data_IF_468649036122
#
_entry.id   IF_468649036122
#
_cell.length_a   1.000
_cell.length_b   1.000
_cell.length_c   1.000
_cell.angle_alpha   90.00
_cell.angle_beta   90.00
_cell.angle_gamma   90.00
#
_symmetry.space_group_name_H-M   'P 1'
#
loop_
_entity.id
_entity.type
_entity.pdbx_description
1 polymer ?
#
# COMPACT_ATOMS: atom_id res chain seq x y z
N UNK A 1 18.93 17.39 -1.14
CA UNK A 1 18.45 18.74 -2.20
C UNK A 1 17.64 18.55 -3.69
N UNK A 2 17.96 17.34 -4.44
CA UNK A 2 17.02 17.02 -5.52
C UNK A 2 15.45 16.64 -5.29
N UNK A 3 14.52 17.31 -5.25
CA UNK A 3 13.53 16.79 -5.01
C UNK A 3 12.60 16.31 -6.35
N UNK A 4 13.34 16.25 -7.05
CA UNK A 4 12.91 16.21 -8.99
C UNK A 4 12.09 17.77 -9.15
N UNK A 5 11.72 18.14 -8.48
CA UNK A 5 10.74 19.58 -8.44
C UNK A 5 9.22 19.44 -8.61
N UNK A 6 8.71 20.85 -7.99
CA UNK A 6 6.95 20.69 -7.93
C UNK A 6 6.88 20.60 -9.08
N UNK A 7 5.57 20.55 -9.63
CA UNK A 7 4.74 20.88 -10.73
C UNK A 7 4.27 22.70 -10.92
N UNK A 8 4.67 23.26 -10.04
CA UNK A 8 4.47 24.93 -9.63
C UNK A 8 5.56 24.61 -8.40
N UNK A 9 6.21 26.41 -9.39
CA UNK A 9 7.66 26.85 -8.36
C UNK A 9 7.23 27.37 -6.99
N UNK A 10 7.79 27.14 -6.22
CA UNK A 10 7.50 27.57 -4.29
C UNK A 10 8.76 28.07 -3.94
N UNK A 11 8.57 29.06 -2.95
CA UNK A 11 9.73 29.52 -2.54
C UNK A 11 9.96 28.70 -1.60
N UNK A 12 11.41 28.53 -1.31
CA UNK A 12 12.37 27.48 -0.13
C UNK A 12 11.48 28.27 1.30
N UNK A 13 11.24 27.08 2.14
CA UNK A 13 10.90 27.41 3.58
C UNK A 13 12.28 27.39 4.48
N UNK A 14 12.65 28.34 4.91
CA UNK A 14 13.48 28.42 6.20
C UNK A 14 13.95 27.52 7.22
N UNK A 15 12.82 26.91 7.89
CA UNK A 15 12.69 25.67 8.39
C UNK A 15 12.43 24.13 8.09
N UNK A 16 11.56 24.04 6.82
CA UNK A 16 11.37 22.66 6.56
C UNK A 16 11.38 22.42 5.30
N UNK A 17 12.63 21.19 5.35
CA UNK A 17 13.01 21.00 4.19
C UNK A 17 11.27 20.14 3.33
N UNK A 18 11.58 20.02 1.93
CA UNK A 18 11.02 19.92 0.74
C UNK A 18 10.02 18.57 1.30
N UNK A 19 10.71 17.19 1.65
CA UNK A 19 9.69 16.25 1.71
C UNK A 19 8.82 16.54 3.04
N UNK A 20 9.32 17.05 3.86
CA UNK A 20 8.40 17.24 5.07
C UNK A 20 7.67 18.56 5.23
N UNK A 21 7.33 19.47 4.03
CA UNK A 21 6.29 20.55 3.54
C UNK A 21 5.64 19.74 2.96
N UNK A 22 5.75 18.31 2.51
CA UNK A 22 5.13 17.21 1.53
C UNK A 22 4.35 16.78 2.49
N UNK A 23 4.56 15.64 3.60
CA UNK A 23 4.18 15.17 4.40
C UNK A 23 3.08 15.96 5.59
N UNK A 24 3.34 17.25 5.81
CA UNK A 24 2.16 18.14 5.98
C UNK A 24 1.01 18.50 5.81
N UNK A 25 1.16 18.82 4.17
CA UNK A 25 0.74 18.34 3.54
C UNK A 25 -0.35 17.41 3.28
N UNK A 26 -0.21 16.26 3.20
CA UNK A 26 -0.52 14.96 3.13
C UNK A 26 -1.54 14.83 4.59
N UNK A 27 -0.79 15.12 5.84
CA UNK A 27 -1.25 15.18 6.87
C UNK A 27 -2.54 16.11 6.83
N UNK A 28 -2.72 17.13 6.44
CA UNK A 28 -3.74 18.26 6.50
C UNK A 28 -4.62 18.40 5.37
N UNK A 29 -4.72 17.11 4.45
CA UNK A 29 -5.67 16.99 3.24
C UNK A 29 -7.03 16.50 3.84
N UNK A 30 -8.32 16.53 3.10
CA UNK A 30 -9.15 16.02 3.79
C UNK A 30 -9.48 14.57 3.50
N UNK A 31 -8.64 14.01 2.57
CA UNK A 31 -8.42 12.54 1.66
C UNK A 31 -7.95 11.87 3.07
N UNK A 32 -6.78 12.57 3.65
CA UNK A 32 -6.17 11.85 4.78
C UNK A 32 -6.91 11.70 5.97
N UNK A 33 -8.09 12.17 6.18
CA UNK A 33 -9.09 12.45 7.25
C UNK A 33 -10.20 11.78 7.45
N UNK A 34 -10.79 11.20 6.14
CA UNK A 34 -11.47 10.33 5.50
C UNK A 34 -10.51 8.93 5.80
N UNK A 35 -9.50 8.62 5.46
CA UNK A 35 -8.81 7.20 5.87
C UNK A 35 -9.29 6.31 7.41
N UNK A 36 -9.65 7.58 8.46
CA UNK A 36 -10.70 7.34 9.66
C UNK A 36 -11.43 5.85 9.31
N UNK A 37 -12.72 6.16 8.51
CA UNK A 37 -13.74 5.56 8.26
C UNK A 37 -13.91 4.80 7.14
N UNK A 38 -12.77 4.38 6.85
CA UNK A 38 -12.71 3.53 5.20
C UNK A 38 -11.80 2.40 6.07
N UNK A 39 -12.67 0.91 5.86
CA UNK A 39 -12.17 -0.28 6.86
C UNK A 39 -11.00 -0.72 5.68
N UNK A 40 -10.04 -1.18 6.24
CA UNK A 40 -9.22 -2.30 5.66
C UNK A 40 -9.48 -4.09 4.70
N UNK A 41 -9.80 -4.83 5.42
CA UNK A 41 -10.31 -6.03 4.48
C UNK A 41 -11.65 -6.27 5.29
N UNK A 42 -12.00 -6.40 6.92
CA UNK A 42 -13.09 -7.24 6.95
C UNK A 42 -14.22 -5.24 7.12
N UNK A 43 -15.46 -5.94 6.57
CA UNK A 43 -16.44 -4.89 6.16
C UNK A 43 -17.49 -4.45 7.28
N UNK A 44 -17.45 -5.54 8.22
CA UNK A 44 -18.11 -5.21 9.42
C UNK A 44 -17.58 -5.37 10.97
N UNK A 45 -17.58 -4.32 11.16
CA UNK A 45 -16.89 -3.72 12.37
C UNK A 45 -17.99 -4.09 13.70
N UNK A 46 -18.28 -4.58 14.59
CA UNK A 46 -18.53 -4.75 15.37
C UNK A 46 -17.55 -4.60 16.40
N UNK A 47 -17.83 -3.00 17.12
CA UNK A 47 -16.35 -2.96 18.30
C UNK A 47 -15.59 -1.83 17.99
N UNK A 48 -15.10 -1.09 18.99
CA UNK A 48 -14.02 0.03 18.54
C UNK A 48 -12.20 -0.73 18.32
N UNK A 49 -12.36 -1.90 18.15
CA UNK A 49 -10.90 -2.66 17.94
C UNK A 49 -10.55 -3.16 16.72
N UNK A 50 -10.98 -2.57 15.91
CA UNK A 50 -11.43 -2.89 13.94
C UNK A 50 -10.03 -1.94 13.41
N UNK A 51 -8.84 -2.22 12.84
CA UNK A 51 -8.35 -1.18 12.01
C UNK A 51 -8.48 -0.54 10.68
N UNK A 52 -8.68 0.17 11.07
CA UNK A 52 -9.00 1.42 10.09
C UNK A 52 -7.78 1.64 8.91
N UNK A 53 -7.79 1.93 7.85
CA UNK A 53 -6.96 2.50 7.28
C UNK A 53 -6.06 3.77 7.95
N UNK A 54 -6.72 4.50 8.28
CA UNK A 54 -5.59 5.38 9.41
C UNK A 54 -5.04 4.44 10.11
N UNK A 55 -5.06 3.67 10.87
CA UNK A 55 -4.32 2.96 11.57
C UNK A 55 -3.09 2.14 10.99
N UNK A 56 -3.45 1.70 10.01
CA UNK A 56 -2.71 0.60 8.59
C UNK A 56 -1.50 1.55 8.11
N UNK A 57 -1.88 2.98 7.78
CA UNK A 57 -1.16 3.91 6.94
C UNK A 57 0.16 4.27 8.17
N UNK A 58 -0.52 4.42 9.44
CA UNK A 58 0.71 4.76 10.53
C UNK A 58 1.57 3.66 10.64
N UNK A 59 0.94 2.26 10.99
CA UNK A 59 2.08 0.93 11.26
C UNK A 59 2.76 1.07 9.99
N UNK A 60 2.64 0.96 8.73
CA UNK A 60 3.27 1.03 7.94
C UNK A 60 4.47 1.77 7.49
N UNK A 61 3.94 3.55 7.71
CA UNK A 61 4.59 4.41 8.12
C UNK A 61 5.59 4.20 9.43
N UNK A 62 5.73 3.94 10.40
CA UNK A 62 6.33 3.44 11.13
C UNK A 62 7.46 2.20 10.48
N UNK A 63 6.89 1.26 10.17
CA UNK A 63 7.62 -0.36 9.55
C UNK A 63 8.92 0.64 8.46
N UNK A 64 7.86 1.32 7.28
CA UNK A 64 9.18 2.03 6.45
C UNK A 64 9.51 3.06 7.10
N UNK A 65 9.85 3.75 8.19
CA UNK A 65 10.66 4.58 8.71
C UNK A 65 11.73 3.49 9.34
N UNK A 66 11.20 2.47 10.01
CA UNK A 66 12.79 2.02 10.83
C UNK A 66 13.00 1.00 9.37
N UNK A 67 13.09 0.66 8.26
CA UNK A 67 13.95 0.26 7.18
C UNK A 67 14.74 1.14 6.61
N UNK A 68 14.01 2.32 6.46
CA UNK A 68 14.48 4.02 5.77
C UNK A 68 15.80 4.42 6.78
N UNK A 69 15.53 4.63 7.88
CA UNK A 69 16.73 4.95 8.94
C UNK A 69 17.98 3.44 9.16
N UNK A 70 17.45 2.78 8.67
CA UNK A 70 18.71 1.42 9.22
C UNK A 70 19.11 1.67 8.15
N UNK A 71 18.77 1.77 6.87
CA UNK A 71 19.63 2.08 5.47
C UNK A 71 20.11 3.33 5.11
N UNK A 72 19.81 4.51 6.19
CA UNK A 72 20.19 5.55 6.31
C UNK A 72 19.88 6.36 4.67
N UNK A 73 18.68 6.14 4.65
CA UNK A 73 17.59 7.04 3.59
C UNK A 73 16.83 8.08 4.17
N UNK A 74 16.40 8.60 3.26
CA UNK A 74 15.68 10.12 3.79
C UNK A 74 14.51 9.81 3.98
N UNK A 75 13.75 9.48 5.69
CA UNK A 75 13.56 9.25 6.17
C UNK A 75 11.87 10.25 6.09
N UNK A 76 11.59 11.42 5.95
CA UNK A 76 10.88 12.62 5.76
C UNK A 76 10.31 12.07 4.39
N UNK A 77 10.65 11.59 3.38
CA UNK A 77 10.66 11.39 2.06
C UNK A 77 9.57 9.93 2.13
N UNK A 78 10.38 8.81 2.81
CA UNK A 78 9.53 7.74 3.21
C UNK A 78 8.44 7.94 3.88
N UNK A 79 8.49 8.93 5.05
CA UNK A 79 7.04 9.16 5.68
C UNK A 79 5.56 9.64 4.76
N UNK A 80 6.16 10.97 4.16
CA UNK A 80 5.91 11.17 3.09
C UNK A 80 4.68 10.59 2.56
N UNK A 81 5.68 9.60 1.71
CA UNK A 81 4.65 8.41 0.82
C UNK A 81 3.79 7.78 1.73
N UNK A 82 4.87 7.03 2.42
CA UNK A 82 3.80 6.42 3.55
C UNK A 82 2.24 6.57 3.74
N UNK A 83 2.66 8.04 4.27
CA UNK A 83 1.10 8.10 4.68
C UNK A 83 0.39 9.15 3.96
N UNK A 84 0.96 8.87 2.28
CA UNK A 84 -0.25 9.14 0.97
C UNK A 84 -0.63 7.94 0.48
N UNK A 85 0.48 6.80 0.75
CA UNK A 85 0.13 5.72 -0.12
C UNK A 85 -1.19 5.12 -0.22
N UNK A 86 -2.38 5.16 0.56
CA UNK A 86 -3.41 4.94 0.63
C UNK A 86 -4.87 5.87 0.51
N UNK A 87 -4.74 6.73 0.08
CA UNK A 87 -5.61 8.43 -0.08
C UNK A 87 -6.32 7.82 -0.88
N UNK A 88 -5.93 7.20 -2.08
CA UNK A 88 -7.33 7.21 -3.09
C UNK A 88 -8.21 5.76 -2.91
N UNK A 89 -8.15 5.06 -1.99
CA UNK A 89 -8.70 3.92 -1.67
C UNK A 89 -10.34 4.19 -1.91
N UNK A 90 -11.39 3.30 -2.10
CA UNK A 90 -12.30 3.60 -2.15
C UNK A 90 -13.08 2.95 -0.88
N UNK A 91 -14.23 3.38 -0.15
CA UNK A 91 -15.05 2.56 0.65
C UNK A 91 -14.78 1.34 0.50
N UNK A 92 -14.94 0.36 1.43
CA UNK A 92 -14.74 -1.17 0.98
C UNK A 92 -13.37 -1.53 0.28
N UNK A 93 -12.66 -0.90 0.68
CA UNK A 93 -11.42 -1.06 -0.07
C UNK A 93 -10.77 -1.73 -0.95
N UNK A 94 -10.20 -3.13 -1.63
CA UNK A 94 -10.30 -3.77 -2.98
C UNK A 94 -11.56 -4.00 -3.13
N UNK A 95 -12.35 -4.51 -2.34
CA UNK A 95 -13.83 -4.56 -3.19
C UNK A 95 -14.75 -3.17 -3.86
N UNK A 96 -14.71 -2.47 -3.46
CA UNK A 96 -15.58 -1.23 -3.79
C UNK A 96 -14.09 -0.28 -5.11
N UNK A 97 -12.76 -1.00 -4.93
CA UNK A 97 -12.26 -0.41 -5.98
C UNK A 97 -12.37 -1.45 -7.19
N UNK A 98 -12.58 -2.79 -7.23
CA UNK A 98 -13.11 -3.88 -8.10
C UNK A 98 -14.71 -3.06 -9.04
N UNK A 99 -15.34 -2.80 -8.36
CA UNK A 99 -16.88 -2.74 -8.50
C UNK A 99 -16.55 -1.53 -9.37
N UNK A 100 -15.82 -0.66 -9.10
CA UNK A 100 -15.87 1.31 -9.38
C UNK A 100 -15.30 0.82 -11.08
N UNK A 101 -14.17 -0.40 -10.90
CA UNK A 101 -13.01 -0.25 -12.13
C UNK A 101 -14.20 -1.23 -13.02
N UNK A 102 -14.91 -2.19 -12.69
CA UNK A 102 -16.17 -2.98 -13.39
C UNK A 102 -17.21 -2.26 -14.25
N UNK A 103 -17.42 -0.88 -13.16
CA UNK A 103 -18.52 0.00 -13.55
C UNK A 103 -17.78 0.90 -14.52
N UNK A 104 -16.62 1.35 -14.67
CA UNK A 104 -16.25 2.42 -15.64
C UNK A 104 -15.67 2.13 -16.58
N UNK A 105 -15.43 0.36 -16.87
CA UNK A 105 -15.17 -0.33 -17.75
C UNK A 105 -16.51 -0.76 -18.65
N UNK A 106 -17.68 -0.66 -17.70
CA UNK A 106 -18.73 -1.33 -18.54
C UNK A 106 -19.09 -2.62 -18.60
N UNK A 107 -18.27 -3.07 -17.31
CA UNK A 107 -18.47 -4.81 -17.02
C UNK A 107 -19.52 -5.10 -15.81
N UNK A 108 -20.06 -4.14 -15.56
CA UNK A 108 -20.89 -4.18 -14.01
C UNK A 108 -22.79 -4.84 -15.37
N UNK A 109 -22.76 -5.90 -14.87
CA UNK A 109 -23.90 -6.73 -15.21
C UNK A 109 -25.30 -5.67 -14.48
N UNK A 110 -25.06 -4.50 -14.06
CA UNK A 110 -26.63 -3.60 -12.98
C UNK A 110 -26.26 -2.59 -13.25
N UNK A 111 -25.11 -1.71 -13.64
CA UNK A 111 -25.10 -0.40 -14.14
C UNK A 111 -24.73 -0.41 -15.27
N UNK A 112 -25.31 0.48 -15.96
CA UNK A 112 -24.74 1.09 -17.81
C UNK A 112 -24.59 1.98 -17.90
N UNK A 113 -23.50 2.49 -18.43
CA UNK A 113 -22.47 3.86 -18.43
C UNK A 113 -22.77 3.96 -19.52
N UNK A 114 -23.29 5.23 -20.29
CA UNK A 114 -23.24 5.54 -21.51
C UNK A 114 -21.62 5.78 -22.39
N UNK A 115 -21.62 5.32 -23.38
CA UNK A 115 -20.73 5.30 -24.10
C UNK A 115 -19.15 6.00 -23.63
N UNK A 116 -19.85 7.62 -23.75
CA UNK A 116 -19.18 8.37 -23.75
C UNK A 116 -18.48 8.39 -22.54
N UNK A 117 -19.19 7.96 -20.85
CA UNK A 117 -18.49 8.02 -19.90
C UNK A 117 -17.63 6.91 -19.74
N UNK A 118 -17.27 5.56 -20.60
CA UNK A 118 -16.40 4.73 -20.55
C UNK A 118 -15.18 5.59 -21.21
N UNK A 119 -14.59 6.46 -21.82
CA UNK A 119 -13.76 6.97 -21.49
C UNK A 119 -12.42 7.73 -20.52
N UNK A 120 -13.09 7.33 -19.41
CA UNK A 120 -11.79 7.37 -17.95
C UNK A 120 -11.34 6.04 -18.03
N UNK A 121 -10.93 5.03 -18.46
CA UNK A 121 -10.32 3.73 -18.43
C UNK A 121 -10.08 3.31 -16.70
N UNK A 122 -11.52 2.75 -16.54
CA UNK A 122 -11.33 1.68 -15.02
C UNK A 122 -10.83 2.77 -14.00
N UNK A 123 -10.72 2.16 -12.98
CA UNK A 123 -10.12 3.16 -11.48
C UNK A 123 -9.20 1.77 -10.97
N UNK A 124 -8.13 2.39 -10.20
CA UNK A 124 -6.63 1.83 -9.46
C UNK A 124 -6.84 3.50 -8.53
N UNK A 125 -7.01 2.60 -7.22
CA UNK A 125 -6.11 3.45 -6.07
C UNK A 125 -5.14 4.06 -6.16
N UNK A 126 -4.12 3.74 -6.23
CA UNK A 126 -2.61 3.94 -7.08
C UNK A 126 -2.97 5.88 -7.53
N UNK A 127 -3.24 5.91 -8.76
CA UNK A 127 -3.87 6.71 -10.08
C UNK A 127 -4.44 7.58 -9.48
N UNK A 128 -5.92 7.28 -8.48
CA UNK A 128 -6.62 7.82 -7.62
C UNK A 128 -6.09 8.63 -6.48
N UNK A 129 -5.09 7.95 -5.48
CA UNK A 129 -4.67 8.65 -4.90
C UNK A 129 -3.42 10.22 -5.37
N UNK A 130 -2.73 9.84 -6.50
CA UNK A 130 -2.47 10.63 -7.17
C UNK A 130 -2.87 12.22 -7.92
N UNK A 131 -4.31 11.36 -8.18
CA UNK A 131 -5.51 12.67 -8.97
C UNK A 131 -6.09 13.80 -7.53
N UNK A 132 -6.10 12.76 -6.37
CA UNK A 132 -6.23 13.66 -5.37
C UNK A 132 -5.48 14.72 -4.71
N UNK A 133 -3.85 14.30 -4.76
CA UNK A 133 -2.85 15.10 -4.20
C UNK A 133 -2.62 16.28 -5.51
N UNK A 134 -3.00 15.80 -7.05
CA UNK A 134 -2.55 17.03 -7.68
C UNK A 134 -3.74 17.69 -8.48
N UNK A 135 -5.16 16.85 -8.46
CA UNK A 135 -6.19 18.10 -8.91
C UNK A 135 -7.48 18.33 -8.02
N UNK A 136 -7.86 17.09 -6.70
CA UNK A 136 -8.91 17.72 -6.50
C UNK A 136 -8.62 18.73 -4.81
N UNK A 137 -7.78 17.61 -4.24
CA UNK A 137 -7.49 18.58 -2.60
C UNK A 137 -6.68 20.17 -3.07
N UNK A 138 -7.51 21.07 -2.20
CA UNK A 138 -6.75 22.52 -2.53
C UNK A 138 -5.78 22.61 -1.35
N UNK A 139 -4.69 22.67 -1.62
CA UNK A 139 -3.59 23.07 -0.54
C UNK A 139 -3.48 24.82 -0.17
N UNK A 140 -3.79 25.63 -1.06
CA UNK A 140 -4.08 26.98 -1.06
C UNK A 140 -5.37 27.56 -1.75
N UNK A 141 -5.91 28.84 -1.41
CA UNK A 141 -6.80 29.34 -2.17
C UNK A 141 -6.75 29.34 -3.51
N UNK A 142 -7.79 29.17 -4.20
CA UNK A 142 -7.76 29.15 -5.73
C UNK A 142 -6.62 28.49 -6.79
N UNK A 143 -5.62 27.41 -5.68
CA UNK A 143 -4.84 26.44 -6.38
C UNK A 143 -5.15 25.10 -6.55
N UNK A 144 -5.46 24.19 -7.55
CA UNK A 144 -5.99 22.59 -7.23
C UNK A 144 -4.59 22.36 -7.06
N UNK A 145 -4.86 21.05 -6.05
CA UNK A 145 -3.77 20.28 -5.99
C UNK A 145 -2.99 20.71 -4.30
N UNK A 146 -2.04 19.56 -4.21
CA UNK A 146 -1.45 19.95 -3.10
C UNK A 146 0.38 20.19 -3.49
N UNK A 147 0.51 20.53 -4.71
CA UNK A 147 1.65 20.56 -5.17
C UNK A 147 3.41 20.15 -4.07
N UNK A 148 2.91 18.11 -4.49
CA UNK A 148 4.02 17.88 -3.48
C UNK A 148 4.88 17.23 -4.60
N UNK A 149 6.12 17.18 -4.63
CA UNK A 149 7.54 16.43 -5.11
C UNK A 149 6.77 15.46 -5.83
N UNK A 150 7.69 15.39 -7.10
CA UNK A 150 7.52 14.22 -7.68
C UNK A 150 7.88 13.00 -7.46
N UNK A 151 9.09 13.20 -6.65
CA UNK A 151 9.79 11.55 -5.63
C UNK A 151 8.36 11.27 -4.87
N UNK A 152 7.60 12.31 -4.03
CA UNK A 152 6.53 11.29 -3.29
C UNK A 152 4.94 11.06 -4.44
N UNK A 153 4.93 12.00 -5.18
CA UNK A 153 3.76 11.60 -6.28
C UNK A 153 4.07 9.98 -7.05
N UNK A 154 5.64 10.06 -7.20
CA UNK A 154 5.83 8.35 -8.05
C UNK A 154 5.78 7.30 -7.25
N UNK A 155 5.91 7.72 -5.93
CA UNK A 155 6.38 7.02 -4.68
C UNK A 155 5.23 6.39 -4.23
N UNK A 156 3.81 7.28 -4.03
CA UNK A 156 2.46 7.32 -4.35
C UNK A 156 2.05 6.32 -5.04
N UNK A 157 2.25 6.43 -6.21
CA UNK A 157 1.62 5.78 -7.13
C UNK A 157 2.34 4.35 -7.83
N UNK A 158 3.52 3.97 -7.12
CA UNK A 158 4.10 2.83 -7.45
C UNK A 158 4.16 2.07 -5.80
N UNK A 159 3.32 2.39 -4.82
CA UNK A 159 3.74 1.37 -3.78
C UNK A 159 2.80 0.55 -3.65
N UNK A 160 2.22 -0.19 -4.50
CA UNK A 160 1.95 -1.84 -4.34
C UNK A 160 2.52 -3.02 -5.88
N UNK A 161 3.80 -2.15 -6.44
CA UNK A 161 4.88 -2.70 -7.23
C UNK A 161 4.22 -2.50 -8.57
N UNK A 162 4.90 -3.99 -9.00
CA UNK A 162 4.28 -4.26 -10.21
C UNK A 162 2.47 -4.60 -10.42
N UNK A 163 1.69 -4.82 -9.03
CA UNK A 163 0.52 -5.33 -9.25
C UNK A 163 -0.34 -3.69 -9.52
N UNK A 164 -0.06 -3.05 -10.48
CA UNK A 164 -0.50 -2.22 -10.84
C UNK A 164 -1.57 -2.56 -12.08
N UNK A 165 -1.93 -3.79 -12.63
CA UNK A 165 -2.77 -4.45 -13.37
C UNK A 165 -3.90 -5.43 -13.27
N UNK A 166 -4.78 -4.67 -13.19
CA UNK A 166 -5.99 -6.05 -13.00
C UNK A 166 -5.36 -7.55 -14.00
N UNK A 167 -5.75 -8.36 -13.20
CA UNK A 167 -5.81 -9.92 -14.16
C UNK A 167 -5.51 -10.86 -13.13
N UNK A 168 -6.60 -11.72 -13.00
CA UNK A 168 -6.92 -12.53 -12.04
C UNK A 168 -7.11 -13.95 -12.88
N UNK A 169 -6.82 -14.07 -13.95
CA UNK A 169 -6.56 -15.34 -14.95
C UNK A 169 -6.25 -15.43 -15.91
N UNK A 170 -5.25 -14.51 -16.07
CA UNK A 170 -4.02 -14.67 -17.47
C UNK A 170 -4.40 -14.20 -18.52
N UNK A 171 -5.84 -13.85 -18.49
CA UNK A 171 -6.33 -12.77 -19.51
C UNK A 171 -5.55 -11.36 -19.54
N UNK A 172 -5.76 -10.94 -20.59
CA UNK A 172 -5.05 -9.02 -20.93
C UNK A 172 -5.17 -8.16 -20.01
N UNK A 173 -3.83 -7.84 -19.22
CA UNK A 173 -4.35 -7.09 -18.40
C UNK A 173 -4.30 -6.01 -19.19
N UNK A 174 -5.66 -5.11 -18.27
CA UNK A 174 -6.65 -3.61 -18.79
C UNK A 174 -6.22 -2.81 -18.17
N UNK A 175 -5.26 -1.96 -18.97
CA UNK A 175 -4.93 -0.41 -18.60
C UNK A 175 -5.77 0.45 -18.17
N UNK A 176 -5.19 0.18 -16.66
CA UNK A 176 -5.64 1.90 -16.52
C UNK A 176 -5.74 3.12 -16.54
N UNK A 177 -6.29 4.03 -17.30
CA UNK A 177 -6.12 5.27 -17.89
C UNK A 177 -6.52 6.28 -17.27
N UNK A 178 -5.72 7.74 -16.60
CA UNK A 178 -6.49 8.87 -16.48
C UNK A 178 -5.85 9.72 -16.95
N UNK A 179 -6.80 9.79 -17.87
CA UNK A 179 -6.45 10.95 -19.08
C UNK A 179 -5.94 12.63 -18.56
N UNK A 180 -6.57 13.09 -17.77
CA UNK A 180 -6.52 14.14 -16.67
C UNK A 180 -5.32 14.10 -16.05
N UNK A 181 -4.38 13.03 -15.17
CA UNK A 181 -3.27 12.95 -14.76
C UNK A 181 -1.85 13.26 -15.80
N UNK A 182 -1.23 13.76 -15.37
CA UNK A 182 0.14 14.24 -16.07
C UNK A 182 1.13 13.08 -15.61
N UNK A 183 1.34 11.96 -15.96
CA UNK A 183 2.29 10.68 -16.07
C UNK A 183 3.22 10.83 -17.02
N UNK A 184 3.80 11.73 -17.55
CA UNK A 184 4.67 11.46 -18.96
C UNK A 184 6.08 11.25 -18.10
N UNK A 185 6.50 12.40 -17.04
CA UNK A 185 7.47 11.65 -15.62
C UNK A 185 7.88 10.35 -15.47
N UNK A 186 6.68 9.27 -14.93
CA UNK A 186 6.86 8.68 -14.29
C UNK A 186 6.63 7.35 -15.30
N UNK A 187 7.43 6.10 -14.96
CA UNK A 187 7.44 5.43 -15.75
C UNK A 187 6.69 3.94 -15.20
N UNK A 188 5.35 3.73 -15.59
CA UNK A 188 4.34 2.83 -14.58
C UNK A 188 4.93 1.76 -14.49
N UNK A 189 5.95 0.91 -15.66
CA UNK A 189 5.96 -0.61 -15.35
C UNK A 189 7.45 -0.86 -14.82
N UNK A 190 8.17 0.57 -14.48
CA UNK A 190 9.80 0.22 -13.49
C UNK A 190 9.02 0.47 -11.85
N UNK A 191 10.34 -0.45 -11.45
CA UNK A 191 9.86 -0.06 -10.05
C UNK A 191 10.28 1.51 -9.31
N UNK A 192 9.70 1.81 -7.83
CA UNK A 192 9.80 3.27 -7.95
C UNK A 192 11.51 3.44 -8.43
N UNK A 193 11.81 4.50 -8.58
CA UNK A 193 12.88 5.29 -8.85
C UNK A 193 13.59 5.41 -7.40
N UNK A 194 13.10 5.87 -6.47
CA UNK A 194 13.06 6.48 -5.20
C UNK A 194 13.78 4.82 -4.34
N UNK A 195 14.74 4.50 -3.58
CA UNK A 195 14.90 3.47 -2.49
C UNK A 195 13.80 3.63 -1.59
N UNK A 196 13.35 4.98 -1.43
CA UNK A 196 12.59 5.34 -0.15
C UNK A 196 11.17 4.91 -0.92
N UNK A 197 10.52 5.23 -2.18
CA UNK A 197 9.21 4.24 -2.81
C UNK A 197 9.59 2.76 -2.51
N UNK A 198 10.50 2.00 -3.25
CA UNK A 198 10.79 0.83 -2.82
C UNK A 198 10.40 0.46 -1.19
N UNK A 199 11.27 1.42 -0.41
CA UNK A 199 10.78 1.05 1.13
C UNK A 199 9.36 0.95 1.51
N UNK A 200 8.50 2.24 0.88
CA UNK A 200 7.38 2.02 1.26
C UNK A 200 6.36 0.78 0.88
N UNK A 201 6.72 0.14 -0.35
CA UNK A 201 6.18 -0.92 -1.25
C UNK A 201 6.46 -2.05 -0.46
N UNK A 202 7.82 -2.49 0.01
CA UNK A 202 7.67 -3.70 0.97
C UNK A 202 6.89 -3.47 2.29
N UNK A 203 7.27 -2.20 2.74
CA UNK A 203 6.91 -1.86 3.86
C UNK A 203 4.83 -2.38 4.00
N UNK A 204 4.46 -2.07 3.35
CA UNK A 204 2.75 -2.24 2.90
C UNK A 204 2.81 -3.84 3.13
N UNK A 205 3.69 -4.67 2.02
CA UNK A 205 3.79 -5.98 1.93
C UNK A 205 3.95 -6.70 3.31
N UNK A 206 5.21 -6.17 4.48
CA UNK A 206 5.15 -6.48 5.78
C UNK A 206 3.82 -6.40 6.44
N UNK A 207 3.24 -5.45 6.58
CA UNK A 207 2.00 -4.66 7.21
C UNK A 207 0.75 -5.77 7.01
N UNK A 208 0.28 -5.83 5.77
CA UNK A 208 -0.32 -6.40 4.95
C UNK A 208 -0.64 -8.53 5.79
N UNK A 209 1.04 -8.95 5.43
CA UNK A 209 1.27 -9.99 5.96
C UNK A 209 0.73 -10.31 7.45
N UNK A 210 0.77 -9.22 7.85
CA UNK A 210 1.26 -9.41 9.67
C UNK A 210 -0.48 -9.17 9.95
N UNK A 211 -1.01 -7.77 9.14
CA UNK A 211 -2.40 -7.76 9.91
C UNK A 211 -3.43 -8.23 9.20
N UNK A 212 -3.52 -9.18 8.37
CA UNK A 212 -4.73 -9.54 7.85
C UNK A 212 -4.73 -11.11 8.74
N UNK A 213 -3.56 -11.72 8.92
CA UNK A 213 -3.51 -12.76 9.88
C UNK A 213 -4.29 -12.28 11.19
N UNK A 214 -3.66 -11.36 12.04
CA UNK A 214 -4.76 -10.69 13.13
C UNK A 214 -5.72 -10.73 13.02
N UNK A 215 -6.15 -9.83 11.97
CA UNK A 215 -7.68 -9.61 11.61
C UNK A 215 -8.33 -11.13 11.81
N UNK A 216 -8.10 -11.86 10.65
CA UNK A 216 -8.33 -13.20 10.63
C UNK A 216 -8.66 -13.84 11.28
N UNK A 217 -7.30 -14.17 12.72
CA UNK A 217 -7.53 -15.19 14.36
C UNK A 217 -8.60 -14.41 14.87
N UNK A 218 -8.67 -12.80 14.89
CA UNK A 218 -9.27 -11.90 15.91
C UNK A 218 -10.71 -12.71 14.96
N UNK A 219 -11.13 -12.65 13.71
CA UNK A 219 -12.74 -12.95 13.24
C UNK A 219 -13.12 -14.51 13.51
N UNK A 220 -12.04 -15.47 13.79
CA UNK A 220 -12.16 -16.98 14.13
C UNK A 220 -12.06 -17.27 12.41
N UNK A 221 -11.91 -16.59 11.74
CA UNK A 221 -11.88 -17.32 10.64
C UNK A 221 -10.38 -18.57 10.16
N UNK A 222 -9.48 -17.94 11.15
CA UNK A 222 -8.46 -19.27 11.19
C UNK A 222 -8.20 -19.31 12.38
N UNK A 223 -8.25 -20.67 12.67
CA UNK A 223 -7.39 -20.68 14.46
C UNK A 223 -6.27 -21.00 14.88
N UNK A 224 -5.57 -21.75 15.75
CA UNK A 224 -4.32 -22.04 15.90
C UNK A 224 -3.31 -22.72 14.93
N UNK A 225 -4.37 -23.97 15.06
CA UNK A 225 -3.96 -24.84 14.18
C UNK A 225 -3.45 -24.39 12.46
N UNK A 226 -4.95 -23.48 11.94
CA UNK A 226 -4.34 -23.02 10.88
C UNK A 226 -2.98 -22.31 10.52
N UNK A 227 -2.34 -21.57 12.46
CA UNK A 227 -1.41 -20.39 11.93
C UNK A 227 -0.68 -21.73 12.12
N UNK A 228 -0.18 -22.37 12.60
CA UNK A 228 1.07 -23.22 13.02
C UNK A 228 1.43 -24.10 11.57
N UNK A 229 0.41 -24.26 10.87
CA UNK A 229 0.50 -24.66 9.38
C UNK A 229 1.24 -23.33 8.61
N UNK A 230 1.29 -22.52 8.89
CA UNK A 230 1.79 -21.57 7.80
C UNK A 230 3.27 -21.68 8.11
N UNK A 231 4.04 -22.27 6.98
CA UNK A 231 5.18 -22.12 7.08
C UNK A 231 6.20 -20.78 7.87
N UNK A 232 6.06 -19.33 7.40
CA UNK A 232 6.76 -18.34 8.02
C UNK A 232 5.80 -18.43 9.36
N UNK A 233 5.10 -18.72 9.68
CA UNK A 233 4.64 -19.02 11.29
C UNK A 233 5.44 -19.99 11.77
N UNK A 234 5.55 -21.15 11.54
CA UNK A 234 6.90 -22.38 12.17
C UNK A 234 7.97 -21.66 12.01
N UNK A 235 8.69 -20.76 11.43
CA UNK A 235 10.30 -20.07 11.41
C UNK A 235 10.07 -19.86 12.23
N UNK A 236 8.97 -18.01 12.40
CA UNK A 236 8.92 -17.53 13.64
C UNK A 236 8.76 -18.20 14.84
N UNK A 237 8.19 -19.03 15.27
CA UNK A 237 7.97 -20.15 16.32
C UNK A 237 8.90 -20.65 16.66
N UNK A 238 10.17 -21.63 15.82
CA UNK A 238 10.93 -22.36 16.00
C UNK A 238 12.15 -21.16 16.52
N UNK A 239 12.25 -20.00 15.60
CA UNK A 239 13.37 -18.85 15.80
C UNK A 239 13.42 -18.26 17.09
N UNK A 240 12.50 -17.73 17.60
CA UNK A 240 12.08 -17.17 18.92
C UNK A 240 11.34 -17.84 19.99
N UNK A 241 11.43 -19.31 19.89
CA UNK A 241 10.96 -20.34 20.83
C UNK A 241 9.49 -19.87 21.01
N UNK A 242 8.11 -19.26 20.38
CA UNK A 242 7.51 -19.18 20.71
C UNK A 242 6.38 -20.32 20.74
N UNK A 243 5.65 -20.64 22.14
CA UNK A 243 4.87 -21.27 22.25
C UNK A 243 3.64 -20.90 22.19
N UNK A 244 2.96 -21.20 20.55
CA UNK A 244 1.43 -20.88 20.57
C UNK A 244 0.41 -21.43 21.49
N UNK A 245 0.35 -22.53 22.00
CA UNK A 245 -0.36 -23.30 22.36
C UNK A 245 -0.82 -21.89 24.20
N UNK A 246 0.65 -21.24 24.44
CA UNK A 246 0.21 -20.83 25.23
C UNK A 246 -0.47 -19.69 25.53
N UNK A 247 -0.34 -19.28 24.30
CA UNK A 247 -1.33 -18.25 23.78
C UNK A 247 -2.94 -18.30 24.16
N UNK A 248 -3.74 -17.18 25.04
CA UNK A 248 -5.16 -18.06 25.38
C UNK A 248 -5.89 -16.66 25.22
N UNK A 249 -5.45 -15.81 24.18
CA UNK A 249 -6.39 -14.66 23.40
C UNK A 249 -5.01 -14.23 22.25
N UNK A 250 -6.18 -13.22 21.17
CA UNK A 250 -5.55 -12.69 20.04
C UNK A 250 -4.41 -11.41 20.62
N UNK A 251 -4.44 -11.30 22.12
CA UNK A 251 -3.67 -10.66 22.34
C UNK A 251 -2.55 -10.92 22.31
N UNK A 252 -2.51 -11.68 22.82
CA UNK A 252 -1.10 -12.56 23.57
C UNK A 252 -0.55 -13.31 21.66
N UNK A 253 -1.45 -13.95 21.00
CA UNK A 253 -0.99 -14.03 19.73
C UNK A 253 0.00 -12.92 18.65
N UNK A 254 -0.71 -11.82 19.22
CA UNK A 254 0.10 -10.21 18.83
C UNK A 254 1.02 -10.11 19.05
N UNK A 255 1.50 -9.97 20.32
CA UNK A 255 2.51 -9.79 21.36
C UNK A 255 3.62 -10.77 21.25
N UNK A 256 3.32 -12.04 21.24
CA UNK A 256 4.44 -12.95 20.82
C UNK A 256 4.89 -13.86 19.61
N UNK A 257 3.89 -13.75 18.90
CA UNK A 257 3.92 -14.05 17.19
C UNK A 257 4.02 -12.97 16.64
N UNK A 258 3.05 -12.17 16.52
CA UNK A 258 3.20 -10.87 15.21
C UNK A 258 4.20 -9.89 14.99
N UNK A 259 4.86 -9.40 16.70
CA UNK A 259 5.68 -8.62 16.44
C UNK A 259 7.04 -8.90 16.28
N UNK A 260 7.34 -10.31 16.77
CA UNK A 260 8.39 -11.12 16.15
C UNK A 260 8.41 -11.29 14.48
N UNK A 261 7.13 -11.23 13.92
CA UNK A 261 7.42 -11.73 12.78
C UNK A 261 7.62 -9.92 12.09
N UNK A 262 7.37 -9.07 11.98
CA UNK A 262 7.22 -7.55 12.00
C UNK A 262 8.97 -7.37 11.82
N UNK A 263 9.49 -8.19 12.92
CA UNK A 263 11.02 -7.92 13.33
C UNK A 263 12.04 -8.27 12.63
N UNK A 264 11.43 -9.59 11.91
CA UNK A 264 12.10 -10.65 11.28
C UNK A 264 11.88 -10.45 10.06
N UNK A 265 10.64 -9.56 9.73
CA UNK A 265 10.58 -9.19 8.11
C UNK A 265 11.81 -8.20 7.75
N UNK A 266 11.67 -7.15 8.54
CA UNK A 266 12.44 -5.97 9.06
C UNK A 266 13.70 -6.45 8.76
N UNK A 267 14.27 -7.40 9.37
CA UNK A 267 15.86 -7.55 9.13
C UNK A 267 15.99 -8.48 7.91
N UNK A 268 15.25 -9.24 7.83
CA UNK A 268 15.65 -9.80 6.53
C UNK A 268 15.51 -8.71 5.43
N UNK A 269 14.51 -7.68 5.21
CA UNK A 269 14.42 -6.65 4.45
C UNK A 269 15.95 -6.15 4.21
N UNK A 270 16.27 -5.36 5.45
CA UNK A 270 17.10 -4.86 5.74
C UNK A 270 18.51 -5.81 5.56
N UNK A 271 18.88 -6.94 5.71
CA UNK A 271 20.07 -7.75 5.18
C UNK A 271 20.43 -8.09 3.59
N UNK A 272 18.90 -8.12 2.99
CA UNK A 272 19.20 -8.72 1.77
C UNK A 272 19.14 -7.18 0.72
N UNK A 273 19.12 -6.09 1.29
CA UNK A 273 18.44 -4.86 0.78
C UNK A 273 19.97 -4.32 0.61
N UNK A 274 20.87 -3.93 1.67
CA UNK A 274 22.01 -3.69 2.15
C UNK A 274 22.57 -4.45 1.42
N UNK A 275 23.00 -6.01 0.67
CA UNK A 275 23.58 -7.06 0.00
C UNK A 275 23.40 -6.06 -1.15
N UNK A 276 22.39 -6.38 -1.81
CA UNK A 276 21.69 -5.96 -2.96
C UNK A 276 22.95 -3.99 -3.65
N UNK A 277 22.39 -3.21 -2.79
CA UNK A 277 22.84 -1.98 -3.36
C UNK A 277 24.43 -1.99 -2.40
N UNK A 278 24.70 -2.52 -2.13
CA UNK A 278 26.89 -2.70 -2.26
C UNK A 278 27.22 -3.56 -2.96
N UNK A 279 26.22 -4.58 -3.71
CA UNK A 279 26.94 -5.05 -4.88
C UNK A 279 26.45 -4.75 -6.12
N UNK A 280 25.83 -3.30 -6.43
CA UNK A 280 25.55 -2.34 -7.11
C UNK A 280 26.01 -1.11 -7.70
N UNK A 281 26.85 -1.11 -8.14
CA UNK A 281 27.59 -0.19 -8.82
C UNK A 281 27.33 0.80 -9.37
N UNK A 282 26.30 0.84 -9.95
CA UNK A 282 25.07 1.97 -10.71
C UNK A 282 24.62 2.74 -10.36
N UNK A 283 24.10 2.69 -8.49
CA UNK A 283 23.65 3.48 -7.43
C UNK A 283 24.25 4.87 -7.93
N UNK A 284 23.56 5.92 -7.93
CA UNK A 284 24.21 7.07 -8.70
C UNK A 284 24.02 7.29 -6.74
N UNK A 285 25.38 7.53 -6.56
CA UNK A 285 25.29 8.46 -5.06
C UNK A 285 24.45 9.65 -5.14
N UNK A 286 23.99 10.54 -6.07
CA UNK A 286 23.03 11.52 -5.83
C UNK A 286 22.00 11.49 -6.85
N UNK A 287 20.93 11.23 -6.64
CA UNK A 287 19.98 10.92 -7.91
C UNK A 287 19.61 12.32 -8.50
N UNK A 288 20.24 12.99 -9.12
CA UNK A 288 19.84 13.73 -10.55
C UNK A 288 18.47 13.48 -11.21
N UNK A 289 18.39 14.78 -11.95
CA UNK A 289 16.78 14.50 -12.67
C UNK A 289 17.07 13.49 -13.71
N UNK A 290 18.23 13.18 -14.27
CA UNK A 290 18.34 11.98 -15.13
C UNK A 290 18.81 10.43 -14.72
N UNK A 291 19.24 10.38 -13.30
CA UNK A 291 19.48 8.93 -12.98
C UNK A 291 18.46 8.51 -12.05
N UNK A 292 17.49 7.49 -12.23
CA UNK A 292 16.68 6.57 -12.29
C UNK A 292 17.16 5.15 -11.50
N UNK A 293 16.84 5.10 -10.35
CA UNK A 293 16.66 3.55 -9.99
C UNK A 293 15.59 2.60 -10.40
N UNK A 294 16.54 1.53 -11.99
CA UNK A 294 15.77 1.03 -12.67
C UNK A 294 15.35 -0.52 -12.00
N UNK A 295 16.32 -0.94 -11.16
CA UNK A 295 16.22 -1.93 -10.53
C UNK A 295 15.27 -2.22 -9.04
N UNK A 296 14.97 -3.41 -8.35
CA UNK A 296 14.40 -3.90 -7.39
C UNK A 296 14.93 -4.12 -6.35
N UNK A 297 15.95 -3.27 -5.70
CA UNK A 297 16.41 -3.32 -5.00
C UNK A 297 16.29 -3.05 -3.04
N UNK A 298 15.19 -2.55 -3.24
CA UNK A 298 14.38 -3.25 -1.45
C UNK A 298 13.40 -4.45 -2.20
N UNK A 299 14.07 -5.59 -0.69
CA UNK A 299 13.00 -6.79 -1.62
C UNK A 299 13.74 -7.75 -0.52
N UNK A 300 12.91 -8.49 -0.13
CA UNK A 300 13.32 -10.16 0.72
C UNK A 300 13.99 -10.48 0.27
N UNK A 301 14.82 -11.61 1.22
CA UNK A 301 16.07 -12.29 0.60
C UNK A 301 14.95 -13.40 -0.28
N UNK A 302 15.14 -14.34 -1.13
CA UNK A 302 14.89 -15.71 -1.62
C UNK A 302 13.79 -16.58 -0.80
N UNK A 303 14.76 -16.72 0.34
CA UNK A 303 13.70 -17.64 1.47
C UNK A 303 12.90 -17.35 1.91
N UNK A 304 12.91 -15.70 2.40
CA UNK A 304 11.71 -14.99 2.94
C UNK A 304 10.38 -14.51 1.91
N UNK A 305 10.99 -14.78 0.56
CA UNK A 305 10.29 -14.33 -0.47
C UNK A 305 8.95 -15.27 -0.43
N UNK A 306 9.78 -16.63 -0.54
CA UNK A 306 8.94 -17.79 -0.80
C UNK A 306 7.90 -18.18 -0.15
N UNK A 307 8.03 -17.92 1.61
CA UNK A 307 7.44 -17.79 3.06
C UNK A 307 6.37 -16.78 2.52
N UNK A 308 6.63 -15.15 2.21
CA UNK A 308 5.57 -14.64 2.00
C UNK A 308 4.43 -15.08 0.61
N UNK A 309 5.36 -15.42 -0.69
CA UNK A 309 4.21 -15.93 -1.12
C UNK A 309 3.21 -16.87 -0.88
N UNK A 310 3.77 -17.78 0.16
CA UNK A 310 2.95 -19.19 0.36
C UNK A 310 2.06 -18.79 1.39
N UNK A 311 2.01 -17.50 1.67
CA UNK A 311 1.54 -17.27 3.34
C UNK A 311 0.08 -16.15 2.65
N UNK A 312 0.56 -15.03 1.07
CA UNK A 312 -0.14 -14.58 0.31
C UNK A 312 -1.58 -15.45 -0.25
N UNK A 313 -0.86 -16.81 -0.76
CA UNK A 313 -1.56 -18.32 -1.41
C UNK A 313 -2.45 -18.19 -0.49
N UNK A 314 -2.28 -18.82 1.28
CA UNK A 314 -2.99 -19.16 1.78
C UNK A 314 -4.06 -18.27 2.67
N UNK A 315 -3.77 -17.27 2.82
CA UNK A 315 -4.52 -15.80 2.53
C UNK A 315 -6.26 -15.62 2.04
N UNK A 316 -5.21 -15.90 0.25
CA UNK A 316 -6.25 -15.98 -0.56
C UNK A 316 -7.51 -16.52 -0.44
N UNK A 317 -6.88 -18.09 -0.29
CA UNK A 317 -8.02 -19.61 0.01
C UNK A 317 -8.18 -19.25 1.02
N UNK A 318 -7.85 -19.61 2.40
CA UNK A 318 -8.45 -19.30 3.62
C UNK A 318 -9.48 -18.33 4.16
N UNK A 319 -8.82 -17.19 3.61
CA UNK A 319 -9.08 -15.97 4.22
C UNK A 319 -10.20 -15.08 3.44
N UNK A 320 -9.41 -14.63 2.16
CA UNK A 320 -10.56 -14.10 0.94
C UNK A 320 -11.93 -14.39 0.61
N UNK A 321 -11.03 -16.08 0.15
CA UNK A 321 -12.66 -17.01 -0.20
C UNK A 321 -13.32 -17.25 0.71
N UNK A 322 -13.19 -17.13 1.76
CA UNK A 322 -14.34 -17.69 3.12
C UNK A 322 -15.49 -17.03 3.27
N UNK A 323 -16.63 -18.24 3.38
CA UNK A 323 -17.70 -17.69 3.16
C UNK A 323 -18.45 -16.41 3.90
N UNK A 324 -17.92 -15.95 4.58
CA UNK A 324 -18.17 -14.66 5.42
C UNK A 324 -17.80 -13.25 4.90
N UNK A 325 -16.48 -13.29 4.53
CA UNK A 325 -15.56 -12.47 3.25
C UNK A 325 -16.33 -12.40 2.17
N UNK A 326 -17.00 -13.33 2.20
CA UNK A 326 -17.56 -13.21 -0.02
C UNK A 326 -18.90 -12.65 0.61
N UNK A 327 -19.53 -13.04 1.60
CA UNK A 327 -20.76 -12.19 1.82
C UNK A 327 -20.82 -11.02 1.91
N UNK A 328 -19.91 -10.88 2.60
CA UNK A 328 -19.74 -8.88 2.54
C UNK A 328 -19.35 -8.14 1.81
N UNK A 329 -18.31 -8.85 0.67
CA UNK A 329 -17.49 -8.18 -0.63
C UNK A 329 -18.97 -8.25 -1.54
N UNK A 330 -19.89 -8.87 -1.30
CA UNK A 330 -20.66 -9.10 -2.18
C UNK A 330 -22.06 -8.35 -1.64
N UNK A 331 -22.03 -7.65 -0.74
CA UNK A 331 -22.97 -6.55 -0.49
C UNK A 331 -22.30 -5.22 -0.43
N UNK A 332 -21.16 -5.24 -0.04
CA UNK A 332 -20.30 -3.85 -0.70
C UNK A 332 -20.36 -3.64 -2.20
N UNK A 333 -20.24 -4.44 -3.41
CA UNK A 333 -20.56 -4.52 -4.38
C UNK A 333 -21.61 -4.10 -4.66
N UNK A 334 -22.80 -4.59 -4.60
CA UNK A 334 -24.11 -4.31 -4.44
C UNK A 334 -24.50 -2.70 -4.38
N UNK A 335 -23.52 -2.58 -2.46
CA UNK A 335 -24.39 -1.20 -2.50
C UNK A 335 -23.50 0.13 -3.18
N UNK A 336 -22.49 0.06 -4.02
CA UNK A 336 -21.60 0.70 -4.85
C UNK A 336 -22.41 1.23 -6.17
N UNK A 337 -22.58 0.22 -6.80
CA UNK A 337 -23.94 -0.33 -7.59
C UNK A 337 -24.74 0.74 -8.07
N UNK A 338 -25.94 0.49 -6.44
CA UNK A 338 -26.87 1.03 -6.31
C UNK A 338 -26.67 2.78 -6.11
N UNK A 339 -25.33 3.03 -5.53
CA UNK A 339 -25.26 4.78 -5.51
C UNK A 339 -24.73 5.23 -7.02
N UNK A 340 -24.53 4.16 -8.21
CA UNK A 340 -24.21 4.60 -9.46
C UNK A 340 -25.23 4.24 -10.01
N UNK A 341 -26.38 4.05 -9.96
CA UNK A 341 -27.74 4.17 -10.37
C UNK A 341 -28.57 5.46 -10.65
#
# INVERSE_FOLDING_TARGET
KNTRGRDREEPLCDIRPAYQRDRDRILHCKAFRRLKHKTQVFLSPVGDHYRTRLTHTLEVAQIARTISKSLRLNEELTEAIALGHDLGHTPFGHVGERALHNILMGHSKRVRLEVESRACGGFKHNFQGVALLDQIEVGKPNCKGLNVTLAVREGILKHTGNKMRFGENGDKKEEVSYPNLDLTSIDVDMPSFTLEGQVVAIAEDIAQCTHDLEDAYRQRIIDKEDLKNIDMVKYATEKFGIELDSCQNTNDVRMNLLYHMINMLIRDVYTASTKRISENSTIPRFIDKESCITEKLIAFSDQMQEMVNDLDSRKRDQILLSREVSIEDSKAEYIIEQIFK
#
